data_IF_974278857422
#
_entry.id   IF_974278857422
#
_cell.length_a   1.000
_cell.length_b   1.000
_cell.length_c   1.000
_cell.angle_alpha   90.00
_cell.angle_beta   90.00
_cell.angle_gamma   90.00
#
_symmetry.space_group_name_H-M   'P 1'
#
loop_
_entity.id
_entity.type
_entity.pdbx_description
1 polymer ?
#
# COMPACT_ATOMS: atom_id res chain seq x y z
N UNK A 1 -14.77 -13.73 0.77
CA UNK A 1 -14.12 -13.46 0.07
C UNK A 1 -14.66 -11.45 -0.01
N UNK A 2 -13.49 -11.12 0.85
CA UNK A 2 -14.26 -9.53 1.12
C UNK A 2 -14.28 -8.62 -0.51
N UNK A 3 -15.30 -8.48 -0.79
CA UNK A 3 -15.41 -7.93 -2.55
C UNK A 3 -14.85 -6.16 -2.28
N UNK A 4 -13.23 -6.66 -2.24
CA UNK A 4 -12.55 -5.39 -2.29
C UNK A 4 -13.02 -4.02 -3.43
N UNK A 5 -13.45 -2.84 -2.28
CA UNK A 5 -13.98 -2.06 -2.80
C UNK A 5 -14.01 -1.57 -4.46
N UNK A 6 -13.95 -1.79 -5.66
CA UNK A 6 -13.48 -1.15 -7.10
C UNK A 6 -12.67 0.20 -7.23
N UNK A 7 -12.87 1.25 -6.09
CA UNK A 7 -11.94 2.16 -5.68
C UNK A 7 -10.65 1.60 -5.64
N UNK A 8 -10.73 0.60 -4.08
CA UNK A 8 -9.52 0.24 -4.07
C UNK A 8 -8.56 -0.90 -5.53
N UNK A 9 -9.66 -1.43 -6.01
CA UNK A 9 -9.16 -2.19 -6.98
C UNK A 9 -8.66 -0.94 -8.42
N UNK A 10 -9.38 -0.18 -8.48
CA UNK A 10 -8.72 0.89 -9.80
C UNK A 10 -7.34 1.41 -9.00
N UNK A 11 -6.92 1.93 -7.70
CA UNK A 11 -6.23 2.40 -7.59
C UNK A 11 -5.19 1.51 -7.20
N UNK A 12 -4.98 0.45 -6.53
CA UNK A 12 -3.98 -0.82 -6.81
C UNK A 12 -3.58 -1.17 -7.98
N UNK A 13 -5.04 -1.15 -8.92
CA UNK A 13 -4.48 -1.44 -10.17
C UNK A 13 -3.25 -0.20 -11.12
N UNK A 14 -3.25 0.86 -10.67
CA UNK A 14 -2.36 1.75 -11.48
C UNK A 14 -3.02 2.55 -12.81
N UNK A 15 -4.03 2.31 -13.23
CA UNK A 15 -4.85 2.38 -14.15
C UNK A 15 -4.71 4.41 -14.09
N UNK A 16 -4.80 4.66 -14.52
CA UNK A 16 -4.51 6.64 -14.48
C UNK A 16 -5.85 7.53 -15.45
N UNK A 17 -6.57 5.99 -15.36
CA UNK A 17 -8.30 6.93 -15.87
C UNK A 17 -8.47 7.78 -14.94
N UNK A 18 -7.97 8.85 -14.08
CA UNK A 18 -8.46 10.23 -13.20
C UNK A 18 -10.09 10.26 -13.46
N UNK A 19 -10.51 9.56 -14.49
CA UNK A 19 -11.73 10.33 -15.07
C UNK A 19 -12.94 9.59 -14.43
N UNK A 20 -12.40 7.88 -14.35
CA UNK A 20 -13.73 6.99 -13.72
C UNK A 20 -13.57 7.06 -12.22
N UNK A 21 -11.82 7.67 -11.87
CA UNK A 21 -12.27 7.75 -10.11
C UNK A 21 -12.82 9.13 -9.29
N UNK A 22 -12.57 10.18 -10.23
CA UNK A 22 -13.76 11.37 -9.78
C UNK A 22 -14.87 10.79 -9.77
N UNK A 23 -15.66 10.18 -10.37
CA UNK A 23 -17.05 9.66 -10.70
C UNK A 23 -17.40 8.66 -9.72
N UNK A 24 -16.68 8.02 -9.59
CA UNK A 24 -16.86 6.68 -8.28
C UNK A 24 -16.45 7.41 -6.67
N UNK A 25 -15.63 8.54 -6.53
CA UNK A 25 -15.56 9.10 -5.46
C UNK A 25 -16.54 10.06 -5.15
N UNK A 26 -17.05 10.93 -6.25
CA UNK A 26 -17.85 11.73 -6.02
C UNK A 26 -19.38 10.55 -5.74
N UNK A 27 -19.60 9.26 -6.38
CA UNK A 27 -21.19 8.50 -5.58
C UNK A 27 -20.29 7.62 -4.07
N UNK A 28 -19.31 7.33 -3.65
CA UNK A 28 -19.17 6.91 -2.49
C UNK A 28 -19.29 8.23 -1.57
N UNK A 29 -19.38 8.85 -1.76
CA UNK A 29 -18.63 10.56 -0.80
C UNK A 29 -20.81 10.90 -0.72
N UNK A 30 -21.04 10.64 -1.80
CA UNK A 30 -22.72 10.91 -1.88
C UNK A 30 -23.55 9.93 -1.10
N UNK A 31 -23.24 9.01 -0.92
CA UNK A 31 -23.93 7.67 -0.16
C UNK A 31 -23.20 7.35 1.48
N UNK A 32 -21.82 8.31 1.47
CA UNK A 32 -22.15 8.60 3.27
C UNK A 32 -22.66 9.65 3.48
N UNK A 33 -23.04 10.57 2.49
CA UNK A 33 -23.87 11.83 3.39
C UNK A 33 -25.20 11.48 3.17
N UNK A 34 -25.88 10.46 2.64
CA UNK A 34 -27.14 9.56 2.52
C UNK A 34 -27.45 9.26 3.75
N UNK A 35 -25.90 8.17 3.86
CA UNK A 35 -26.09 7.52 5.51
C UNK A 35 -25.95 8.30 7.03
N UNK A 36 -25.94 9.47 6.61
CA UNK A 36 -25.60 10.38 7.62
C UNK A 36 -24.21 10.02 8.41
N UNK A 37 -22.99 9.74 7.54
CA UNK A 37 -21.84 9.26 8.03
C UNK A 37 -20.70 10.51 7.51
N UNK A 38 -21.31 11.57 6.66
CA UNK A 38 -20.37 12.73 6.33
C UNK A 38 -21.48 13.77 6.27
N UNK A 39 -21.26 15.17 6.87
CA UNK A 39 -21.68 16.35 6.84
C UNK A 39 -22.07 16.97 5.11
N UNK A 40 -22.90 16.96 4.08
CA UNK A 40 -23.48 17.67 3.54
C UNK A 40 -22.15 18.59 2.73
N UNK A 41 -21.95 19.77 4.06
CA UNK A 41 -21.39 20.89 3.95
C UNK A 41 -20.28 20.23 3.57
N UNK A 42 -19.18 19.21 3.66
CA UNK A 42 -17.93 18.75 3.62
C UNK A 42 -17.40 18.00 2.82
N UNK A 43 -18.57 17.39 2.41
CA UNK A 43 -18.41 16.70 1.19
C UNK A 43 -17.92 17.28 0.12
N UNK A 44 -17.82 18.01 -0.74
CA UNK A 44 -17.49 18.61 -1.90
C UNK A 44 -15.93 19.08 -1.29
N UNK A 45 -15.66 19.70 -0.42
CA UNK A 45 -14.33 19.51 0.18
C UNK A 45 -13.45 18.43 0.01
N UNK A 46 -13.73 17.08 1.10
CA UNK A 46 -13.70 16.21 0.51
C UNK A 46 -13.10 15.71 -0.66
N UNK A 47 -14.44 15.98 -1.68
CA UNK A 47 -13.83 15.37 -2.86
C UNK A 47 -12.68 16.00 -3.70
N UNK A 48 -12.89 17.49 -3.46
CA UNK A 48 -12.27 18.45 -4.42
C UNK A 48 -10.81 17.75 -3.37
N UNK A 49 -10.29 17.76 -2.01
CA UNK A 49 -9.00 17.54 -1.95
C UNK A 49 -8.53 16.80 -2.33
N UNK A 50 -8.98 15.02 -2.31
CA UNK A 50 -8.53 14.01 -2.88
C UNK A 50 -8.59 13.57 -4.55
N UNK A 51 -9.50 14.28 -4.87
CA UNK A 51 -9.11 14.89 -6.20
C UNK A 51 -7.82 15.77 -6.51
N UNK A 52 -7.04 16.39 -6.03
CA UNK A 52 -5.99 17.23 -6.10
C UNK A 52 -4.68 16.53 -5.80
N UNK A 53 -5.21 15.67 -4.59
CA UNK A 53 -3.81 14.62 -3.60
C UNK A 53 -3.67 13.68 -5.05
N UNK A 54 -4.43 13.39 -5.92
CA UNK A 54 -4.19 12.38 -7.24
C UNK A 54 -3.67 13.36 -8.32
N UNK A 55 -3.72 14.21 -8.47
CA UNK A 55 -3.56 15.20 -9.61
C UNK A 55 -1.87 16.20 -9.27
N UNK A 56 -1.37 14.97 -7.71
CA UNK A 56 -0.10 15.97 -6.95
C UNK A 56 0.16 17.46 -6.99
N UNK A 57 -1.32 18.23 -7.26
CA UNK A 57 -1.39 19.37 -6.65
C UNK A 57 -1.42 19.39 -5.37
N UNK A 58 -1.16 18.68 -4.00
CA UNK A 58 -0.65 18.66 -2.84
C UNK A 58 0.86 18.16 -2.51
N UNK A 59 1.92 19.43 -3.17
CA UNK A 59 2.87 18.57 -2.29
C UNK A 59 3.02 18.38 -1.05
N UNK A 60 2.76 18.67 0.03
CA UNK A 60 3.08 19.04 1.40
C UNK A 60 2.41 17.43 1.52
N UNK A 61 1.46 16.82 1.32
CA UNK A 61 0.71 15.77 1.34
C UNK A 61 1.47 15.25 0.09
N UNK A 62 2.49 14.96 -0.67
CA UNK A 62 3.21 13.99 -0.74
C UNK A 62 4.23 13.86 -0.13
N UNK A 63 4.81 14.58 0.48
CA UNK A 63 6.17 14.83 1.38
C UNK A 63 5.85 13.92 2.77
N UNK A 64 4.60 14.32 3.23
CA UNK A 64 4.16 13.82 4.08
C UNK A 64 3.73 12.18 4.17
N UNK A 65 3.28 11.98 2.89
CA UNK A 65 3.16 10.51 2.09
C UNK A 65 4.37 9.88 2.13
N UNK A 66 5.39 10.31 1.62
CA UNK A 66 6.81 9.74 1.45
C UNK A 66 7.35 9.39 2.64
N UNK A 67 7.21 10.56 3.21
CA UNK A 67 8.46 10.25 4.87
C UNK A 67 7.61 9.15 5.87
N UNK A 68 6.46 9.56 5.66
CA UNK A 68 5.44 8.06 6.24
C UNK A 68 5.24 6.99 5.44
N UNK A 69 5.77 6.38 4.29
CA UNK A 69 5.92 5.52 3.40
C UNK A 69 7.32 4.97 3.43
N UNK A 70 8.29 5.68 4.11
CA UNK A 70 9.42 5.43 3.99
C UNK A 70 10.17 4.87 5.37
N UNK A 71 9.07 5.15 6.45
CA UNK A 71 9.17 4.48 7.98
C UNK A 71 8.70 3.88 8.36
N UNK A 72 7.41 3.06 7.06
CA UNK A 72 6.81 2.24 7.13
C UNK A 72 6.94 1.15 6.43
N UNK A 73 7.99 1.29 5.79
CA UNK A 73 8.52 0.45 3.89
C UNK A 73 8.49 -0.74 4.84
N UNK A 74 8.79 -1.35 5.70
CA UNK A 74 9.31 -2.71 6.07
C UNK A 74 8.09 -3.19 6.73
N UNK A 75 7.31 -2.67 7.33
CA UNK A 75 5.82 -2.91 7.41
C UNK A 75 4.45 -3.64 6.07
N UNK A 76 5.10 -2.29 5.58
CA UNK A 76 4.18 -2.36 3.90
C UNK A 76 4.61 -3.35 3.28
N UNK A 77 5.97 -4.13 3.36
CA UNK A 77 6.16 -4.86 2.86
C UNK A 77 6.04 -6.27 2.97
N UNK A 78 5.96 -6.27 5.12
CA UNK A 78 5.46 -7.79 5.56
C UNK A 78 4.27 -8.14 4.92
N UNK A 79 2.93 -7.03 4.78
CA UNK A 79 2.07 -6.70 4.94
C UNK A 79 1.18 -7.27 3.55
N UNK A 80 2.47 -6.65 2.43
CA UNK A 80 2.42 -7.43 1.51
C UNK A 80 2.65 -8.93 0.66
N UNK A 81 3.43 -9.65 1.86
CA UNK A 81 3.88 -10.71 2.12
C UNK A 81 5.48 -10.68 1.46
N UNK A 82 5.83 -9.92 1.02
CA UNK A 82 7.21 -9.45 0.22
C UNK A 82 8.37 -9.65 1.72
N UNK A 83 9.61 -10.52 1.31
CA UNK A 83 10.23 -11.01 1.96
C UNK A 83 11.26 -9.89 1.98
N UNK A 84 11.62 -9.36 3.00
CA UNK A 84 12.80 -8.31 3.31
C UNK A 84 13.95 -8.75 3.49
N UNK A 85 14.98 -7.96 2.78
CA UNK A 85 16.26 -7.94 2.29
C UNK A 85 16.79 -8.80 3.85
N UNK A 86 16.88 -8.34 4.81
CA UNK A 86 17.25 -8.76 6.27
C UNK A 86 16.48 -10.38 6.70
N UNK A 87 15.71 -10.78 6.34
CA UNK A 87 14.76 -12.04 6.16
C UNK A 87 15.74 -13.34 5.07
N UNK A 88 16.27 -12.27 3.99
CA UNK A 88 16.45 -13.20 2.52
C UNK A 88 18.30 -13.30 2.93
N UNK A 89 18.53 -12.19 3.37
CA UNK A 89 20.05 -12.30 4.29
C UNK A 89 20.66 -13.38 5.41
N UNK A 90 19.39 -13.26 6.47
CA UNK A 90 19.75 -14.25 7.09
C UNK A 90 19.21 -16.40 6.59
N UNK A 91 18.37 -16.00 5.57
CA UNK A 91 18.25 -17.10 5.49
C UNK A 91 19.60 -18.22 4.47
N UNK A 92 20.42 -17.27 3.71
CA UNK A 92 21.27 -17.07 3.15
C UNK A 92 22.22 -17.79 3.82
N UNK A 93 23.03 -17.18 5.26
CA UNK A 93 23.58 -17.65 6.46
C UNK A 93 22.85 -18.55 6.98
N UNK A 94 21.96 -19.16 6.85
CA UNK A 94 21.60 -20.02 7.47
C UNK A 94 21.38 -21.45 6.75
N UNK A 95 21.73 -21.43 5.12
CA UNK A 95 22.24 -21.69 3.91
C UNK A 95 23.26 -22.13 4.29
N UNK A 96 24.23 -21.34 4.46
CA UNK A 96 25.97 -21.53 4.66
C UNK A 96 26.58 -22.21 5.62
N UNK A 97 25.66 -22.39 6.88
CA UNK A 97 25.99 -22.97 7.97
C UNK A 97 25.72 -24.66 7.88
N UNK A 98 24.55 -24.54 7.32
CA UNK A 98 23.93 -25.82 7.08
C UNK A 98 24.66 -26.51 5.84
N UNK A 99 25.62 -26.01 4.63
CA UNK A 99 26.75 -26.55 3.78
C UNK A 99 27.56 -26.82 4.42
N UNK A 100 28.17 -26.03 5.94
CA UNK A 100 29.60 -26.39 5.80
C UNK A 100 29.51 -27.12 6.67
N UNK A 101 28.05 -27.41 7.51
CA UNK A 101 28.23 -29.08 8.82
C UNK A 101 28.20 -29.80 8.01
N UNK A 102 27.22 -30.08 6.52
CA UNK A 102 27.23 -31.10 5.38
C UNK A 102 28.54 -31.80 5.56
N UNK A 103 29.41 -30.71 4.76
CA UNK A 103 31.00 -30.34 4.22
C UNK A 103 31.87 -31.14 5.44
N UNK A 104 31.31 -31.15 6.69
CA UNK A 104 31.98 -31.64 7.70
C UNK A 104 32.17 -32.96 8.44
N UNK A 105 30.44 -33.41 7.55
CA UNK A 105 30.37 -34.62 7.93
C UNK A 105 30.70 -35.70 7.01
N UNK A 106 30.66 -35.41 5.73
CA UNK A 106 31.07 -35.95 4.55
C UNK A 106 32.98 -36.39 4.90
N UNK A 107 33.60 -35.45 5.44
CA UNK A 107 34.79 -35.53 5.84
C UNK A 107 34.99 -35.96 7.02
N UNK A 108 34.19 -36.50 7.71
CA UNK A 108 34.16 -37.42 9.36
C UNK A 108 34.07 -38.82 8.75
N UNK A 109 33.57 -39.23 7.36
CA UNK A 109 33.23 -40.83 6.36
C UNK A 109 34.16 -41.07 6.02
#
# INVERSE_FOLDING_TARGET
MESANPLQQLLLRGLGTTTLVADRLRYVTQEWVSSGRLDPSHASALVDDVLKALRGETPELEQQMGRNLERNRDNLLQDLGLASQKEMDELRGRIDRLEQQLRQRDRQE
#
